data_IF_607677638363
#
_entry.id   IF_607677638363
#
_cell.length_a   1.000
_cell.length_b   1.000
_cell.length_c   1.000
_cell.angle_alpha   90.00
_cell.angle_beta   90.00
_cell.angle_gamma   90.00
#
_symmetry.space_group_name_H-M   'P 1'
#
loop_
_entity.id
_entity.type
_entity.pdbx_description
1 polymer ?
#
# COMPACT_ATOMS: atom_id res chain seq x y z
N UNK A 1 -48.28 -58.29 -33.09
CA UNK A 1 -47.25 -57.40 -33.07
C UNK A 1 -46.58 -56.54 -31.39
N UNK A 2 -45.57 -57.19 -31.46
CA UNK A 2 -44.65 -56.24 -29.74
C UNK A 2 -44.31 -55.28 -29.89
N UNK A 3 -44.74 -54.25 -29.59
CA UNK A 3 -43.88 -53.00 -29.34
C UNK A 3 -42.94 -52.84 -28.40
N UNK A 4 -41.73 -52.60 -29.15
CA UNK A 4 -40.42 -52.59 -27.82
C UNK A 4 -40.17 -51.18 -27.32
N UNK A 5 -40.29 -50.84 -26.59
CA UNK A 5 -40.23 -49.55 -25.64
C UNK A 5 -38.62 -49.29 -25.18
N UNK A 6 -38.19 -48.50 -26.20
CA UNK A 6 -36.62 -48.17 -25.82
C UNK A 6 -36.52 -47.15 -24.43
N UNK A 7 -36.22 -47.50 -23.69
CA UNK A 7 -35.82 -46.63 -22.84
C UNK A 7 -34.59 -46.17 -22.94
N UNK A 8 -34.40 -44.65 -23.40
CA UNK A 8 -32.95 -43.95 -23.22
C UNK A 8 -32.43 -43.38 -21.76
N UNK A 9 -31.37 -44.03 -21.46
CA UNK A 9 -31.14 -43.57 -20.29
C UNK A 9 -30.00 -41.86 -20.27
N UNK A 10 -30.69 -41.21 -19.93
CA UNK A 10 -29.57 -40.06 -20.22
C UNK A 10 -28.41 -39.89 -18.73
N UNK A 11 -27.57 -39.99 -19.03
CA UNK A 11 -26.51 -39.87 -17.83
C UNK A 11 -26.01 -38.44 -17.88
N UNK A 12 -26.68 -37.90 -16.82
CA UNK A 12 -26.38 -36.66 -16.67
C UNK A 12 -24.64 -36.46 -15.71
N UNK A 13 -24.04 -36.47 -16.86
CA UNK A 13 -22.40 -35.74 -16.25
C UNK A 13 -22.87 -34.34 -14.90
N UNK A 14 -22.97 -34.87 -13.80
CA UNK A 14 -22.57 -33.78 -12.94
C UNK A 14 -21.03 -33.43 -13.09
N UNK A 15 -20.46 -32.53 -13.83
CA UNK A 15 -19.61 -31.57 -13.88
C UNK A 15 -19.00 -31.46 -11.88
N UNK A 16 -17.65 -32.03 -11.75
CA UNK A 16 -17.75 -31.82 -10.78
C UNK A 16 -16.66 -30.25 -10.38
N UNK A 17 -17.04 -29.52 -10.28
CA UNK A 17 -16.22 -28.08 -10.06
C UNK A 17 -15.44 -28.21 -8.93
N UNK A 18 -14.09 -28.05 -9.41
CA UNK A 18 -13.04 -28.25 -8.47
C UNK A 18 -13.34 -27.57 -7.01
N UNK A 19 -13.36 -28.07 -6.02
CA UNK A 19 -13.41 -27.71 -4.91
C UNK A 19 -12.68 -26.43 -4.11
N UNK A 20 -12.62 -25.10 -4.59
CA UNK A 20 -12.04 -24.48 -3.65
C UNK A 20 -11.33 -24.80 -2.89
N UNK A 21 -9.97 -24.79 -2.90
CA UNK A 21 -9.28 -24.90 -1.12
C UNK A 21 -9.49 -23.97 -0.08
N UNK A 22 -9.85 -24.19 0.76
CA UNK A 22 -10.33 -23.13 1.81
C UNK A 22 -9.15 -22.14 2.18
N UNK A 23 -9.22 -21.10 1.94
CA UNK A 23 -8.47 -20.02 2.27
C UNK A 23 -7.91 -19.97 3.70
N UNK A 24 -6.44 -19.87 3.79
CA UNK A 24 -6.05 -19.88 5.62
C UNK A 24 -6.89 -18.89 6.22
N UNK A 25 -7.44 -18.95 7.35
CA UNK A 25 -7.63 -18.71 7.89
C UNK A 25 -6.34 -17.51 9.06
N UNK A 26 -5.40 -17.98 9.09
CA UNK A 26 -3.76 -17.27 9.93
C UNK A 26 -2.90 -18.24 9.05
N UNK A 27 -1.48 -17.93 9.60
CA UNK A 27 -0.68 -18.20 8.95
C UNK A 27 0.29 -19.10 9.69
N UNK A 28 0.39 -20.30 8.71
CA UNK A 28 1.04 -21.47 9.40
C UNK A 28 2.25 -21.46 9.05
N UNK A 29 2.93 -21.87 10.35
CA UNK A 29 4.51 -21.70 10.47
C UNK A 29 5.72 -22.74 10.71
N UNK A 30 5.54 -23.75 9.48
CA UNK A 30 5.87 -25.46 9.54
C UNK A 30 7.31 -25.00 9.94
N UNK A 31 7.79 -26.39 10.56
CA UNK A 31 9.20 -26.42 10.92
C UNK A 31 10.14 -26.61 9.85
N UNK A 32 9.45 -27.55 8.42
CA UNK A 32 9.32 -27.65 7.30
C UNK A 32 9.06 -26.83 5.93
N UNK A 33 9.44 -26.21 5.32
CA UNK A 33 8.58 -26.30 3.61
C UNK A 33 7.75 -27.45 3.56
N UNK A 34 7.12 -27.25 3.57
CA UNK A 34 5.60 -28.65 3.23
C UNK A 34 6.08 -28.49 1.20
N UNK A 35 6.41 -30.03 0.96
CA UNK A 35 6.59 -30.02 -0.47
C UNK A 35 5.31 -29.85 -1.57
N UNK A 36 3.97 -30.04 -0.83
CA UNK A 36 2.99 -29.37 -1.25
C UNK A 36 2.79 -27.78 -2.14
N UNK A 37 3.50 -27.14 -1.47
CA UNK A 37 4.12 -25.92 -1.67
C UNK A 37 4.97 -25.71 -2.84
N UNK A 38 5.41 -26.79 -3.49
CA UNK A 38 5.95 -26.54 -4.47
C UNK A 38 7.29 -25.80 -4.19
N UNK A 39 7.92 -25.45 -3.79
CA UNK A 39 9.20 -24.59 -3.38
C UNK A 39 10.34 -25.72 -3.26
N UNK A 40 11.61 -24.67 -3.83
CA UNK A 40 12.93 -25.41 -3.61
C UNK A 40 13.80 -24.88 -2.09
N UNK A 41 13.56 -25.73 -1.43
CA UNK A 41 13.98 -25.15 -0.05
C UNK A 41 15.88 -24.87 -0.18
N UNK A 42 16.43 -25.68 -1.56
CA UNK A 42 17.86 -25.26 -1.37
C UNK A 42 18.28 -23.83 -2.33
N UNK A 43 17.09 -23.49 -2.99
CA UNK A 43 17.04 -22.07 -3.23
C UNK A 43 16.98 -20.89 -2.72
N UNK A 44 15.49 -21.22 -1.41
CA UNK A 44 15.89 -20.46 0.11
C UNK A 44 16.91 -19.74 0.16
N UNK A 45 18.24 -20.17 -0.13
CA UNK A 45 19.42 -20.19 0.63
C UNK A 45 20.00 -18.63 -0.18
N UNK A 46 19.29 -18.72 -1.74
CA UNK A 46 19.67 -17.39 -2.08
C UNK A 46 19.23 -16.39 -1.53
N UNK A 47 18.09 -16.38 -1.03
CA UNK A 47 17.53 -14.89 -0.04
C UNK A 47 18.35 -14.85 0.97
N UNK A 48 18.68 -15.95 2.13
CA UNK A 48 19.67 -15.43 2.67
C UNK A 48 20.89 -15.26 2.62
N UNK A 49 21.66 -15.14 1.51
CA UNK A 49 22.54 -14.90 0.83
C UNK A 49 22.89 -13.56 0.59
N UNK A 50 21.92 -13.07 -0.23
CA UNK A 50 21.66 -11.95 -0.93
C UNK A 50 21.78 -10.97 0.22
N UNK A 51 20.93 -11.32 1.09
CA UNK A 51 20.10 -10.40 2.24
C UNK A 51 21.74 -9.74 3.00
N UNK A 52 22.39 -11.17 3.53
CA UNK A 52 23.31 -11.07 3.92
C UNK A 52 24.49 -10.38 3.65
N UNK A 53 24.76 -10.63 2.25
CA UNK A 53 25.95 -10.01 1.68
C UNK A 53 25.82 -8.20 1.46
N UNK A 54 24.19 -8.10 1.70
CA UNK A 54 24.19 -6.32 1.27
C UNK A 54 24.19 -6.08 3.23
N UNK A 55 24.06 -6.29 3.74
CA UNK A 55 24.20 -6.19 5.59
C UNK A 55 25.52 -5.88 5.25
N UNK A 56 26.52 -7.42 5.20
CA UNK A 56 27.95 -7.23 5.47
C UNK A 56 28.50 -6.12 4.75
N UNK A 57 28.11 -5.64 3.37
CA UNK A 57 28.61 -5.04 2.80
C UNK A 57 28.55 -3.25 3.24
N UNK A 58 27.65 -3.20 4.06
CA UNK A 58 26.71 -1.58 4.79
C UNK A 58 26.15 -1.24 3.51
N UNK A 59 26.01 -1.93 2.55
CA UNK A 59 24.55 -1.05 1.63
C UNK A 59 23.47 -0.81 2.51
N UNK A 60 22.96 -2.36 3.03
CA UNK A 60 21.31 -1.86 3.88
C UNK A 60 21.85 -1.95 5.64
N UNK A 61 21.02 -1.43 6.17
CA UNK A 61 20.95 -1.60 7.78
C UNK A 61 21.19 -2.58 8.22
N UNK A 62 19.96 -3.48 7.14
CA UNK A 62 19.10 -4.08 7.89
C UNK A 62 18.27 -4.72 6.73
N UNK A 63 18.01 -6.19 6.79
CA UNK A 63 16.51 -6.59 6.16
C UNK A 63 15.29 -7.37 6.52
N UNK A 64 14.10 -7.67 6.43
CA UNK A 64 13.05 -7.90 7.58
C UNK A 64 12.61 -8.32 6.54
N UNK A 65 12.43 -9.81 6.12
CA UNK A 65 10.99 -10.54 5.10
C UNK A 65 10.56 -11.19 5.68
N UNK A 66 9.26 -11.15 5.21
CA UNK A 66 7.66 -12.12 5.01
C UNK A 66 7.46 -12.94 3.96
N UNK A 67 7.61 -13.91 3.54
CA UNK A 67 7.13 -14.41 2.38
C UNK A 67 6.26 -15.96 2.83
N UNK A 68 4.95 -15.47 2.41
CA UNK A 68 3.84 -16.90 2.46
C UNK A 68 3.15 -17.05 0.95
N UNK A 69 2.85 -18.20 0.98
CA UNK A 69 2.38 -19.16 -0.27
C UNK A 69 1.07 -19.57 0.35
N UNK A 70 -0.23 -19.26 0.17
CA UNK A 70 -0.92 -19.91 0.71
C UNK A 70 -1.57 -19.68 1.73
N UNK A 71 -0.69 -18.89 2.62
CA UNK A 71 -0.82 -18.48 3.93
C UNK A 71 0.11 -19.59 4.82
N UNK A 72 0.75 -20.12 4.12
CA UNK A 72 2.50 -20.96 4.60
C UNK A 72 3.59 -20.19 4.59
N UNK A 73 4.05 -19.39 5.81
CA UNK A 73 5.60 -19.26 5.94
C UNK A 73 6.10 -19.74 5.51
N UNK A 74 7.15 -19.52 4.58
CA UNK A 74 8.40 -20.53 3.95
C UNK A 74 9.44 -19.41 4.41
N UNK A 75 9.75 -18.09 4.17
CA UNK A 75 10.64 -16.95 5.05
C UNK A 75 10.11 -15.84 5.65
N UNK A 76 10.43 -16.28 6.98
CA UNK A 76 10.19 -14.75 7.94
C UNK A 76 11.37 -14.44 8.54
N UNK A 77 12.39 -14.11 8.10
CA UNK A 77 13.79 -13.66 8.91
C UNK A 77 14.31 -12.20 8.84
N UNK A 78 14.95 -12.07 9.68
CA UNK A 78 15.73 -10.91 10.23
C UNK A 78 17.28 -10.91 9.97
N UNK A 79 17.72 -9.87 9.37
CA UNK A 79 19.57 -9.48 9.16
C UNK A 79 19.96 -7.92 9.56
N UNK A 80 20.97 -8.00 10.41
CA UNK A 80 21.62 -6.95 9.99
C UNK A 80 21.36 -6.09 11.70
N UNK A 81 20.29 -4.70 11.89
CA UNK A 81 20.62 -4.02 12.63
C UNK A 81 19.52 -3.27 12.76
N UNK A 82 19.26 -3.20 14.41
CA UNK A 82 17.50 -2.03 14.13
C UNK A 82 18.16 -0.94 14.32
N UNK A 83 19.36 -0.64 14.92
CA UNK A 83 19.78 0.65 15.24
C UNK A 83 21.43 0.33 15.01
N UNK A 84 22.42 0.54 14.40
CA UNK A 84 24.00 0.58 13.76
C UNK A 84 24.99 0.97 15.06
N UNK A 85 24.23 2.35 15.37
CA UNK A 85 25.11 3.17 16.55
C UNK A 85 25.00 2.36 17.79
N UNK A 86 24.21 1.43 18.65
CA UNK A 86 24.06 1.05 19.28
C UNK A 86 23.75 -0.62 19.21
N UNK A 87 24.63 -0.81 18.14
CA UNK A 87 24.73 -2.08 17.52
C UNK A 87 23.66 -3.36 18.27
N UNK A 88 22.11 -2.85 18.04
CA UNK A 88 21.09 -4.07 18.61
C UNK A 88 20.59 -4.35 17.12
N UNK A 89 20.57 -5.55 17.91
CA UNK A 89 20.07 -6.57 16.66
C UNK A 89 18.44 -5.92 16.41
N UNK A 90 18.59 -6.79 14.58
CA UNK A 90 17.09 -6.83 13.93
C UNK A 90 16.33 -7.67 14.83
N UNK A 91 15.02 -7.43 15.46
CA UNK A 91 13.97 -8.47 15.78
C UNK A 91 12.66 -8.66 14.64
N UNK A 92 12.02 -9.61 14.43
CA UNK A 92 10.90 -9.97 13.92
C UNK A 92 9.94 -8.68 14.93
N UNK A 93 9.32 -8.76 15.48
CA UNK A 93 8.28 -8.18 16.12
C UNK A 93 8.69 -6.31 16.20
N UNK A 94 10.03 -5.97 16.09
CA UNK A 94 10.42 -4.62 15.62
C UNK A 94 9.13 -3.58 14.65
N UNK A 95 9.40 -2.57 15.21
CA UNK A 95 8.33 -1.43 14.45
C UNK A 95 8.89 -0.84 13.40
N UNK A 96 7.99 -0.88 12.59
CA UNK A 96 8.76 -0.33 11.26
C UNK A 96 8.04 1.04 10.99
N UNK A 97 8.40 2.61 9.66
CA UNK A 97 7.85 3.15 9.51
C UNK A 97 7.11 2.34 8.14
N UNK A 98 5.70 2.46 7.91
CA UNK A 98 5.16 1.95 6.85
C UNK A 98 4.86 2.74 5.97
N UNK A 99 4.87 4.26 6.19
CA UNK A 99 4.87 5.45 5.41
C UNK A 99 3.69 4.88 4.13
N UNK A 100 3.86 4.95 3.42
CA UNK A 100 2.77 5.02 1.89
C UNK A 100 2.15 3.62 1.85
N UNK A 101 2.84 2.69 2.48
CA UNK A 101 1.74 1.60 2.81
C UNK A 101 0.61 1.71 3.50
N UNK A 102 0.32 3.03 4.37
CA UNK A 102 -0.97 3.64 4.96
C UNK A 102 -2.13 3.85 3.58
N UNK A 103 -1.23 3.93 2.81
CA UNK A 103 -2.61 4.26 1.52
C UNK A 103 -3.54 3.33 1.06
N UNK A 104 -2.67 1.94 1.44
CA UNK A 104 -3.70 0.65 0.85
C UNK A 104 -5.01 0.37 1.79
N UNK A 105 -4.53 0.98 3.19
CA UNK A 105 -4.97 0.45 4.31
C UNK A 105 -5.87 1.90 4.46
N UNK A 106 -5.74 2.71 4.60
CA UNK A 106 -6.83 3.76 4.26
C UNK A 106 -7.91 3.63 3.20
N UNK A 107 -7.11 3.29 1.78
CA UNK A 107 -8.13 2.92 0.47
C UNK A 107 -9.28 1.64 0.79
N UNK A 108 -8.80 0.51 1.69
CA UNK A 108 -9.66 -0.25 2.12
C UNK A 108 -10.43 -0.07 3.01
N UNK A 109 -9.99 1.28 4.18
CA UNK A 109 -10.89 1.53 5.21
C UNK A 109 -12.09 2.83 4.34
N UNK A 110 -11.54 3.66 3.57
CA UNK A 110 -12.69 4.19 2.49
C UNK A 110 -13.93 3.03 1.83
N UNK A 111 -13.27 1.96 1.28
CA UNK A 111 -13.72 1.26 0.75
C UNK A 111 -15.18 0.12 1.70
N UNK A 112 -15.06 -0.19 2.57
CA UNK A 112 -15.73 -0.61 3.60
C UNK A 112 -17.17 0.31 4.05
N UNK A 113 -16.87 1.85 3.56
CA UNK A 113 -17.86 2.41 3.73
C UNK A 113 -18.48 2.72 2.39
N UNK A 114 -18.15 2.25 1.27
CA UNK A 114 -18.74 2.26 -0.05
C UNK A 114 -19.32 1.48 0.03
N UNK A 115 -19.34 -0.20 0.79
CA UNK A 115 -20.32 -1.13 0.78
C UNK A 115 -21.67 -1.21 1.95
N UNK A 116 -21.43 0.02 2.81
CA UNK A 116 -22.17 0.76 3.57
C UNK A 116 -23.18 1.35 2.65
N UNK A 117 -22.84 1.43 1.64
CA UNK A 117 -23.80 1.99 0.54
C UNK A 117 -23.55 3.95 0.66
N UNK A 118 -22.94 4.51 1.66
CA UNK A 118 -22.56 5.82 2.18
C UNK A 118 -22.07 6.62 0.84
N UNK A 119 -21.65 6.09 -0.03
CA UNK A 119 -21.42 6.91 -1.73
C UNK A 119 -20.74 6.07 -2.53
N UNK A 120 -21.18 6.52 -3.26
CA UNK A 120 -20.91 5.81 -4.94
C UNK A 120 -19.55 6.21 -5.63
N UNK A 121 -19.09 5.02 -6.01
CA UNK A 121 -16.99 5.58 -6.20
C UNK A 121 -17.38 6.56 -7.37
N UNK A 122 -17.93 7.37 -8.20
CA UNK A 122 -18.10 8.49 -9.31
C UNK A 122 -18.75 9.15 -9.04
N UNK A 123 -19.27 9.51 -6.99
CA UNK A 123 -19.79 10.48 -6.66
C UNK A 123 -18.42 12.36 -6.61
N UNK A 124 -19.13 12.92 -6.88
CA UNK A 124 -18.36 14.47 -6.95
C UNK A 124 -17.93 14.83 -5.08
N UNK A 125 -16.45 14.91 -5.43
CA UNK A 125 -16.26 15.33 -4.27
C UNK A 125 -16.76 16.51 -3.76
N UNK A 126 -16.70 17.28 -4.61
CA UNK A 126 -17.88 18.78 -3.80
C UNK A 126 -18.74 18.20 -3.26
N UNK A 127 -19.35 17.32 -3.23
CA UNK A 127 -21.03 16.32 -2.41
C UNK A 127 -20.32 16.33 -0.93
N UNK A 128 -19.52 16.09 -0.78
CA UNK A 128 -19.34 16.04 0.52
C UNK A 128 -18.02 16.81 1.17
N UNK A 129 -17.36 17.92 0.51
CA UNK A 129 -16.64 18.82 0.68
C UNK A 129 -16.62 19.92 -0.15
N UNK A 130 -17.59 20.67 0.25
CA UNK A 130 -17.97 21.76 -0.61
C UNK A 130 -16.67 22.84 -1.04
N UNK A 131 -15.85 22.85 -0.28
CA UNK A 131 -14.38 23.53 -0.15
C UNK A 131 -13.48 23.18 -1.55
N UNK A 132 -13.99 21.96 -1.71
CA UNK A 132 -13.36 21.29 -3.13
C UNK A 132 -13.18 22.17 -4.41
N UNK A 133 -12.09 22.58 -5.01
CA UNK A 133 -12.08 23.57 -6.36
C UNK A 133 -12.56 22.79 -7.31
N UNK A 134 -13.30 23.41 -8.10
CA UNK A 134 -13.49 23.02 -9.51
C UNK A 134 -12.71 24.26 -10.96
N UNK A 135 -11.07 23.98 -10.31
CA UNK A 135 -10.59 24.91 -11.11
C UNK A 135 -9.39 23.90 -12.13
N UNK A 136 -8.43 23.67 -12.58
CA UNK A 136 -7.40 23.55 -12.98
C UNK A 136 -6.47 24.71 -13.51
N UNK A 137 -5.46 24.66 -12.99
CA UNK A 137 -4.11 25.34 -13.11
C UNK A 137 -3.80 25.35 -14.70
N UNK A 138 -4.24 26.79 -15.54
CA UNK A 138 -3.21 26.63 -16.36
C UNK A 138 -2.16 27.17 -16.85
N UNK A 139 -1.77 28.31 -15.91
CA UNK A 139 -0.55 29.08 -15.40
C UNK A 139 0.30 29.46 -14.41
N UNK A 140 1.15 29.08 -14.32
CA UNK A 140 1.93 29.49 -13.01
C UNK A 140 2.59 30.43 -13.57
N UNK A 141 2.77 32.30 -12.66
CA UNK A 141 3.86 32.75 -12.90
C UNK A 141 4.68 32.55 -11.81
N UNK A 142 5.88 33.76 -12.21
CA UNK A 142 7.29 33.67 -11.54
C UNK A 142 6.90 34.17 -9.87
N UNK A 143 5.87 34.93 -10.07
CA UNK A 143 5.24 35.73 -8.95
C UNK A 143 4.69 35.06 -7.62
N UNK A 144 4.49 34.10 -7.96
CA UNK A 144 3.48 32.99 -7.39
C UNK A 144 1.64 33.25 -7.69
N UNK A 145 1.89 34.48 -8.85
CA UNK A 145 0.20 34.31 -9.06
C UNK A 145 -0.09 33.37 -10.36
N UNK A 146 -1.39 33.17 -10.61
CA UNK A 146 -1.94 32.27 -11.31
C UNK A 146 -2.90 32.25 -11.87
N UNK A 147 -3.33 31.68 -13.52
CA UNK A 147 -4.88 31.69 -14.14
C UNK A 147 -5.41 30.10 -13.75
N UNK A 148 -6.43 30.09 -14.22
CA UNK A 148 -7.30 29.09 -13.85
C UNK A 148 -8.31 28.38 -14.86
N UNK A 149 -9.05 27.93 -15.40
CA UNK A 149 -10.01 27.34 -15.48
C UNK A 149 -11.08 26.31 -15.37
N UNK A 150 -11.83 26.29 -15.17
CA UNK A 150 -12.92 25.05 -15.17
C UNK A 150 -12.72 23.83 -15.51
N UNK A 151 -12.56 22.60 -14.68
CA UNK A 151 -12.61 21.41 -14.49
C UNK A 151 -13.30 21.06 -16.14
N UNK A 152 -12.94 20.04 -17.09
CA UNK A 152 -13.89 19.53 -17.76
C UNK A 152 -14.80 18.12 -17.21
N UNK A 153 -14.37 18.00 -16.26
CA UNK A 153 -15.40 16.79 -15.73
C UNK A 153 -15.11 17.26 -14.05
N UNK A 154 -16.00 16.35 -12.79
CA UNK A 154 -15.95 16.92 -11.88
C UNK A 154 -14.93 15.58 -11.08
N UNK A 155 -13.84 16.31 -10.29
CA UNK A 155 -13.32 15.53 -9.38
C UNK A 155 -14.22 14.77 -8.41
N UNK A 156 -13.99 12.87 -8.63
CA UNK A 156 -14.95 12.15 -8.08
C UNK A 156 -14.09 10.92 -6.84
N UNK A 157 -14.27 10.35 -5.98
CA UNK A 157 -13.74 9.69 -5.17
C UNK A 157 -13.14 8.53 -6.01
N UNK A 158 -13.17 7.85 -7.22
CA UNK A 158 -12.47 7.42 -8.05
C UNK A 158 -11.38 8.08 -7.97
N UNK A 159 -11.18 8.97 -8.89
CA UNK A 159 -9.88 9.83 -8.89
C UNK A 159 -8.87 9.84 -7.64
N UNK A 160 -9.84 10.17 -6.51
CA UNK A 160 -8.23 10.35 -5.29
C UNK A 160 -7.96 8.50 -4.92
N UNK A 161 -8.35 7.97 -5.02
CA UNK A 161 -8.24 6.12 -4.78
C UNK A 161 -6.99 5.91 -6.04
N UNK A 162 -7.20 6.68 -6.91
CA UNK A 162 -6.33 5.86 -8.15
C UNK A 162 -5.48 7.10 -8.32
N UNK A 163 -5.17 8.14 -7.89
CA UNK A 163 -4.28 9.08 -8.07
C UNK A 163 -4.11 9.80 -9.31
N UNK A 164 -5.24 9.60 -9.41
CA UNK A 164 -5.59 10.88 -11.14
C UNK A 164 -6.53 11.88 -10.74
N UNK A 165 -6.37 12.85 -9.68
CA UNK A 165 -7.47 13.63 -9.23
C UNK A 165 -6.95 14.97 -9.63
N UNK A 166 -5.74 14.94 -9.89
CA UNK A 166 -5.15 16.37 -10.16
C UNK A 166 -4.72 17.45 -8.56
N UNK A 167 -5.35 16.74 -7.61
CA UNK A 167 -4.53 17.55 -6.15
C UNK A 167 -3.42 17.28 -5.98
N UNK A 168 -2.80 18.39 -5.72
CA UNK A 168 -1.24 18.87 -5.41
C UNK A 168 -0.05 17.90 -6.56
N UNK A 169 -0.27 17.72 -7.51
CA UNK A 169 0.11 17.43 -8.74
C UNK A 169 1.20 18.10 -8.95
N UNK A 170 1.19 19.17 -8.92
CA UNK A 170 2.38 19.95 -9.59
C UNK A 170 2.87 20.50 -8.39
N UNK A 171 4.49 20.33 -8.84
CA UNK A 171 5.62 21.25 -7.50
C UNK A 171 5.38 21.99 -7.08
N UNK A 172 5.03 22.90 -7.66
CA UNK A 172 4.96 24.91 -7.63
C UNK A 172 3.73 24.70 -6.87
N UNK A 173 2.82 24.15 -7.45
CA UNK A 173 1.46 24.34 -6.76
C UNK A 173 1.63 23.76 -5.01
N UNK A 174 2.36 22.42 -4.88
CA UNK A 174 2.71 21.79 -3.77
C UNK A 174 3.51 23.25 -2.66
N UNK A 175 4.59 23.61 -3.68
CA UNK A 175 5.01 24.86 -2.60
C UNK A 175 4.45 26.12 -2.70
N UNK A 176 3.48 26.83 -3.06
CA UNK A 176 2.29 27.38 -2.85
C UNK A 176 1.56 27.10 -1.75
N UNK A 177 0.91 25.65 -1.62
CA UNK A 177 0.29 25.55 -0.38
C UNK A 177 1.45 24.91 0.55
N UNK A 178 2.54 25.09 0.53
CA UNK A 178 3.66 24.90 2.02
C UNK A 178 3.61 25.82 2.10
N UNK A 179 3.77 26.73 1.56
CA UNK A 179 4.23 28.24 1.89
C UNK A 179 3.19 28.95 2.16
N UNK A 180 2.16 28.80 1.89
CA UNK A 180 0.80 29.07 2.57
C UNK A 180 0.78 28.83 4.13
N UNK A 181 0.55 27.05 4.37
CA UNK A 181 1.28 26.62 5.78
C UNK A 181 2.40 27.20 6.21
N UNK A 182 3.28 27.65 5.67
CA UNK A 182 4.26 28.11 6.31
C UNK A 182 3.72 30.13 6.82
N UNK A 183 3.36 30.68 6.13
CA UNK A 183 2.65 31.87 6.54
C UNK A 183 1.76 31.82 7.75
N UNK A 184 1.23 30.32 7.91
CA UNK A 184 0.67 30.00 9.77
C UNK A 184 1.23 29.70 10.55
N UNK A 185 2.74 30.46 10.72
CA UNK A 185 3.37 30.53 11.85
C UNK A 185 4.39 29.14 11.87
N UNK A 186 4.71 28.16 10.74
CA UNK A 186 4.64 26.98 10.78
C UNK A 186 4.24 25.60 11.69
N UNK A 187 2.91 26.12 11.81
CA UNK A 187 1.92 25.37 12.44
C UNK A 187 1.48 23.87 12.10
N UNK A 188 2.33 22.74 11.92
CA UNK A 188 1.58 21.81 11.30
C UNK A 188 -0.15 21.54 11.51
N UNK A 189 -0.95 21.10 11.09
CA UNK A 189 -2.57 21.32 11.15
C UNK A 189 -3.09 20.35 12.12
N UNK A 190 -3.88 21.05 13.27
CA UNK A 190 -4.21 19.88 14.39
C UNK A 190 -5.06 18.85 14.01
N UNK A 191 -5.72 19.05 12.90
CA UNK A 191 -6.03 17.54 12.03
C UNK A 191 -6.24 17.52 10.96
N UNK A 192 -6.69 16.45 10.68
CA UNK A 192 -6.38 15.85 9.01
C UNK A 192 -7.69 17.21 8.15
N UNK A 193 -9.14 16.94 8.89
CA UNK A 193 -10.29 17.56 8.52
C UNK A 193 -9.56 19.32 7.82
N UNK A 194 -8.48 19.58 9.07
CA UNK A 194 -8.26 21.02 8.77
C UNK A 194 -6.87 21.08 7.42
N UNK A 195 -5.98 20.29 7.53
CA UNK A 195 -5.36 19.76 6.07
C UNK A 195 -6.01 19.60 5.03
N UNK A 196 -7.08 18.71 4.48
CA UNK A 196 -7.30 18.64 3.41
C UNK A 196 -8.53 19.62 3.46
N UNK A 197 -9.21 20.16 4.09
CA UNK A 197 -9.72 21.23 3.69
C UNK A 197 -9.29 22.56 2.95
N UNK A 198 -7.84 22.76 3.48
CA UNK A 198 -6.81 23.73 3.22
C UNK A 198 -5.93 23.35 1.69
N UNK A 199 -5.90 22.03 1.37
CA UNK A 199 -5.75 21.31 0.29
C UNK A 199 -6.53 21.70 -0.92
N UNK A 200 -7.76 21.32 -0.52
CA UNK A 200 -8.34 21.10 -1.98
C UNK A 200 -8.97 22.05 -2.48
N UNK A 201 -8.40 23.40 -1.91
CA UNK A 201 -8.82 24.92 -2.12
C UNK A 201 -8.10 25.08 -3.51
N UNK A 202 -7.09 24.14 -3.93
CA UNK A 202 -6.00 24.84 -4.59
C UNK A 202 -6.48 24.42 -5.65
N UNK A 203 -6.34 24.92 -6.94
CA UNK A 203 -6.32 24.66 -8.66
C UNK A 203 -5.52 23.21 -8.80
N UNK A 204 -6.44 22.30 -9.23
CA UNK A 204 -6.04 20.76 -9.72
C UNK A 204 -4.73 21.28 -11.05
N UNK A 205 -3.57 20.35 -10.69
CA UNK A 205 -2.85 20.46 -11.68
C UNK A 205 -3.35 19.82 -13.06
N UNK A 206 -4.38 19.10 -13.50
CA UNK A 206 -4.49 18.72 -14.44
C UNK A 206 -6.15 18.02 -14.60
N UNK A 207 -6.89 17.93 -15.32
CA UNK A 207 -8.59 17.79 -15.32
C UNK A 207 -8.37 16.11 -14.69
N UNK A 208 -9.26 15.86 -13.62
CA UNK A 208 -9.40 14.49 -13.48
C UNK A 208 -10.01 13.56 -13.51
N UNK A 209 -8.91 12.38 -14.05
CA UNK A 209 -8.88 11.02 -14.59
C UNK A 209 -7.74 11.20 -16.27
N UNK A 210 -7.02 12.36 -16.01
CA UNK A 210 -6.23 12.62 -17.37
C UNK A 210 -5.00 11.91 -17.26
N UNK A 211 -4.47 12.19 -16.01
CA UNK A 211 -3.50 11.79 -15.94
C UNK A 211 -3.17 11.18 -14.30
N UNK A 212 -2.11 10.32 -13.77
CA UNK A 212 -1.77 9.95 -13.17
C UNK A 212 -0.93 10.88 -12.42
N UNK A 213 -0.85 10.77 -11.18
CA UNK A 213 0.46 11.84 -10.27
C UNK A 213 -0.08 11.33 -8.72
N UNK A 214 1.22 10.74 -8.25
CA UNK A 214 1.36 10.23 -7.07
C UNK A 214 1.11 11.50 -5.92
N UNK A 215 0.50 11.31 -5.23
CA UNK A 215 -0.01 12.98 -4.40
C UNK A 215 -1.12 12.72 -3.21
N UNK A 216 -0.84 13.16 -2.11
CA UNK A 216 -1.85 13.75 -0.63
C UNK A 216 -3.65 13.67 -0.85
N UNK A 217 -3.60 12.61 -2.33
CA UNK A 217 -5.47 12.25 -2.41
C UNK A 217 -5.66 11.20 -1.91
N UNK A 218 -4.87 10.48 -0.84
CA UNK A 218 -5.09 9.89 0.22
C UNK A 218 -5.37 10.32 1.28
N UNK A 219 -4.91 11.60 1.43
CA UNK A 219 -5.45 12.52 3.56
C UNK A 219 -6.81 12.68 2.42
N UNK A 220 -7.25 13.04 1.92
CA UNK A 220 -8.77 13.19 1.06
C UNK A 220 -9.45 12.11 1.67
N UNK A 221 -9.00 10.81 0.91
CA UNK A 221 -9.91 9.56 1.45
C UNK A 221 -10.27 9.48 2.62
N UNK A 222 -8.67 9.45 3.74
CA UNK A 222 -8.64 9.76 5.37
C UNK A 222 -10.12 10.67 5.46
N UNK A 223 -9.80 11.75 5.16
CA UNK A 223 -10.69 12.69 5.63
C UNK A 223 -12.39 12.07 5.00
N UNK A 224 -12.51 11.35 4.36
CA UNK A 224 -13.67 10.90 3.81
C UNK A 224 -14.40 9.97 4.66
N UNK A 225 -13.31 9.11 5.42
CA UNK A 225 -13.19 8.01 5.85
C UNK A 225 -14.01 8.71 7.28
N UNK A 226 -13.44 9.88 7.94
CA UNK A 226 -13.86 10.38 9.39
C UNK A 226 -15.26 10.95 8.94
N UNK A 227 -15.66 11.90 7.58
CA UNK A 227 -16.93 12.38 7.35
C UNK A 227 -18.14 11.41 7.43
N UNK A 228 -18.49 9.89 6.33
CA UNK A 228 -19.12 9.24 6.40
C UNK A 228 -18.82 7.90 7.65
N UNK A 229 -17.63 7.95 8.52
CA UNK A 229 -18.20 7.00 9.74
C UNK A 229 -18.72 7.64 11.22
N UNK A 230 -18.24 9.40 10.85
CA UNK A 230 -18.37 9.87 12.24
C UNK A 230 -17.71 9.73 13.46
N UNK A 231 -16.21 8.85 12.75
CA UNK A 231 -15.36 8.62 13.86
C UNK A 231 -14.07 9.08 13.04
N UNK A 232 -13.18 9.39 14.42
CA UNK A 232 -11.48 9.34 13.47
C UNK A 232 -10.96 8.89 13.32
N UNK A 233 -10.12 8.99 11.81
CA UNK A 233 -9.46 8.01 11.33
C UNK A 233 -8.90 6.76 11.58
N UNK A 234 -8.21 6.88 12.87
CA UNK A 234 -7.04 6.06 13.35
C UNK A 234 -8.40 5.12 14.52
N UNK A 235 -9.38 5.58 14.51
CA UNK A 235 -10.10 4.75 15.33
C UNK A 235 -11.45 4.17 14.85
N UNK A 236 -11.63 4.22 13.29
CA UNK A 236 -12.58 3.62 12.44
C UNK A 236 -11.69 2.32 11.82
N UNK A 237 -10.55 2.79 11.35
CA UNK A 237 -9.33 1.83 10.73
C UNK A 237 -9.33 0.77 11.81
N UNK A 238 -8.97 0.64 13.26
CA UNK A 238 -8.50 0.20 14.45
C UNK A 238 -10.04 -0.72 14.60
N UNK A 239 -10.88 -0.28 14.62
CA UNK A 239 -12.31 -1.22 14.62
C UNK A 239 -12.43 -2.40 13.49
N UNK A 240 -12.01 -1.75 11.78
CA UNK A 240 -12.63 -2.60 10.57
C UNK A 240 -11.90 -3.13 10.32
N UNK A 241 -10.50 -2.65 10.23
CA UNK A 241 -9.54 -3.21 9.79
C UNK A 241 -8.16 -4.10 10.31
N UNK A 242 -7.77 -3.24 11.42
CA UNK A 242 -6.33 -3.81 12.35
C UNK A 242 -7.01 -4.86 13.80
N UNK A 243 -7.94 -4.05 14.35
CA UNK A 243 -8.55 -5.32 15.12
C UNK A 243 -8.39 -6.66 14.60
N UNK A 244 -9.65 -6.87 13.40
CA UNK A 244 -10.69 -8.22 12.95
C UNK A 244 -9.34 -8.27 12.52
N UNK A 245 -7.99 -8.15 11.48
CA UNK A 245 -6.88 -9.24 11.33
C UNK A 245 -6.17 -9.21 12.30
N UNK A 246 -6.25 -8.97 13.26
CA UNK A 246 -5.30 -9.05 14.29
C UNK A 246 -3.93 -8.44 14.52
N UNK A 247 -4.35 -6.83 13.47
CA UNK A 247 -2.86 -6.33 13.41
C UNK A 247 -2.70 -5.51 14.92
N UNK A 248 -1.99 -5.99 15.70
CA UNK A 248 -2.65 -5.30 16.97
C UNK A 248 -1.02 -4.64 17.23
N UNK A 249 -0.20 -4.82 16.34
CA UNK A 249 1.24 -3.73 16.58
C UNK A 249 1.38 -2.91 15.80
N UNK A 250 0.16 -2.50 14.62
CA UNK A 250 -0.26 -1.26 13.71
C UNK A 250 -1.09 -0.08 14.14
N UNK A 251 -0.06 0.81 14.44
CA UNK A 251 -0.80 2.41 14.77
C UNK A 251 -0.27 3.32 14.43
N UNK A 252 -0.82 4.62 14.55
CA UNK A 252 -0.55 6.24 14.12
C UNK A 252 0.40 6.35 15.61
N UNK A 253 0.20 5.88 16.82
CA UNK A 253 0.83 6.24 18.25
C UNK A 253 0.64 5.47 19.00
N UNK A 254 2.00 5.35 19.83
CA UNK A 254 2.22 4.28 20.52
C UNK A 254 2.23 4.69 21.99
N UNK A 255 2.48 4.82 23.16
CA UNK A 255 3.08 4.38 24.31
C UNK A 255 4.47 4.32 24.01
N UNK A 256 4.90 5.21 24.68
CA UNK A 256 6.87 5.51 24.97
C UNK A 256 7.57 3.96 25.14
N UNK A 257 6.69 2.68 26.14
CA UNK A 257 7.54 1.83 26.05
C UNK A 257 7.85 0.86 25.07
N UNK A 258 7.47 1.21 23.59
CA UNK A 258 7.13 1.14 22.43
C UNK A 258 8.45 1.40 21.67
N UNK A 259 9.00 2.43 22.24
CA UNK A 259 10.24 3.41 21.82
C UNK A 259 11.25 2.19 21.25
N UNK A 260 11.89 1.44 22.14
CA UNK A 260 13.12 0.68 21.71
C UNK A 260 12.77 -0.40 20.47
N UNK A 261 11.38 -0.56 20.40
CA UNK A 261 11.17 -1.71 19.46
C UNK A 261 11.05 -0.61 17.86
N UNK A 262 11.30 0.27 17.67
CA UNK A 262 10.83 1.44 16.48
C UNK A 262 12.45 0.59 16.27
N UNK A 263 12.41 1.08 14.75
CA UNK A 263 13.51 0.52 13.42
C UNK A 263 14.28 2.30 13.38
N UNK A 264 15.90 2.34 13.71
CA UNK A 264 16.00 3.36 12.51
C UNK A 264 16.03 3.34 11.45
N UNK A 265 15.83 4.83 10.64
CA UNK A 265 15.79 4.67 9.22
C UNK A 265 17.23 5.43 8.93
N UNK A 266 17.46 4.90 7.71
CA UNK A 266 19.30 5.19 7.32
C UNK A 266 18.94 6.37 6.05
N UNK A 267 19.70 7.36 5.97
CA UNK A 267 19.60 7.71 4.74
C UNK A 267 21.30 7.55 4.44
N UNK A 268 22.04 7.39 3.18
CA UNK A 268 22.95 6.81 2.11
C UNK A 268 23.93 8.10 2.21
N UNK A 269 24.77 8.72 2.53
CA UNK A 269 25.46 9.96 2.41
C UNK A 269 26.87 9.84 2.23
N UNK A 270 27.58 9.60 1.16
CA UNK A 270 29.07 10.08 0.74
C UNK A 270 29.59 8.36 1.12
N UNK A 271 28.56 7.13 0.29
CA UNK A 271 28.87 5.99 1.11
C UNK A 271 29.08 5.26 2.31
N UNK A 272 27.93 5.95 3.19
CA UNK A 272 27.87 5.54 4.28
C UNK A 272 26.32 5.73 4.91
N UNK A 273 26.14 4.76 5.18
CA UNK A 273 24.85 5.02 5.84
C UNK A 273 24.43 5.57 7.77
N UNK A 274 23.59 6.86 7.18
CA UNK A 274 23.80 7.83 8.14
C UNK A 274 21.97 7.76 8.83
N UNK A 275 21.99 7.49 10.40
CA UNK A 275 20.81 7.54 11.19
C UNK A 275 19.83 8.96 11.01
N UNK A 276 18.48 8.67 10.57
CA UNK A 276 17.87 9.38 10.64
C UNK A 276 17.37 10.07 11.67
N UNK A 277 16.85 11.23 11.64
CA UNK A 277 15.88 11.76 12.76
C UNK A 277 14.38 11.30 12.82
N UNK A 278 13.84 10.85 14.26
CA UNK A 278 12.96 10.34 14.20
C UNK A 278 11.88 10.76 13.84
N UNK A 279 11.99 12.31 13.47
CA UNK A 279 10.80 13.27 12.61
C UNK A 279 11.34 13.86 11.68
N UNK A 280 11.17 13.30 10.45
CA UNK A 280 11.41 13.97 8.88
C UNK A 280 10.36 15.34 8.73
N UNK A 281 11.36 16.35 8.90
CA UNK A 281 10.35 17.71 8.41
C UNK A 281 9.26 17.47 7.44
N UNK A 282 8.10 17.20 7.61
CA UNK A 282 7.10 17.50 6.92
C UNK A 282 6.73 16.21 6.83
N UNK A 283 7.32 15.06 6.70
CA UNK A 283 6.31 13.91 6.60
C UNK A 283 6.31 12.95 7.51
N UNK A 284 4.78 12.77 8.46
CA UNK A 284 5.11 11.92 9.82
C UNK A 284 5.04 12.86 10.72
N UNK A 285 4.34 12.49 11.96
CA UNK A 285 4.89 13.14 13.31
C UNK A 285 5.50 11.92 14.44
N UNK A 286 6.07 12.10 15.13
CA UNK A 286 6.14 11.25 16.39
C UNK A 286 5.38 10.47 16.80
N UNK A 287 5.37 9.49 17.01
CA UNK A 287 4.80 8.24 17.00
C UNK A 287 3.78 8.05 18.68
N UNK A 288 5.55 8.48 19.05
CA UNK A 288 4.99 8.75 20.98
C UNK A 288 4.59 10.06 21.38
N UNK A 289 4.26 10.72 20.59
CA UNK A 289 3.65 12.41 21.31
C UNK A 289 2.40 11.98 22.32
N UNK A 290 1.49 12.26 22.92
CA UNK A 290 0.35 12.61 23.35
C UNK A 290 -0.66 13.53 22.43
N UNK A 291 -0.59 14.03 21.80
CA UNK A 291 -1.70 14.70 20.67
C UNK A 291 -1.48 13.72 19.42
N UNK A 292 -2.83 13.07 19.81
CA UNK A 292 -2.99 11.93 18.71
C UNK A 292 -4.04 12.22 17.64
N UNK A 293 -4.66 13.44 17.56
CA UNK A 293 -5.76 13.88 16.67
C UNK A 293 -5.21 14.21 15.22
N UNK A 294 -4.24 14.23 15.10
CA UNK A 294 -4.12 14.21 13.68
C UNK A 294 -3.44 12.67 13.08
N UNK A 295 -4.47 12.19 12.43
CA UNK A 295 -3.66 10.86 11.36
C UNK A 295 -3.23 11.16 10.25
N UNK A 296 -2.53 10.90 9.57
CA UNK A 296 -2.40 11.55 8.37
C UNK A 296 -2.26 10.25 7.31
N UNK A 297 -2.81 10.25 6.68
CA UNK A 297 -4.05 9.08 6.06
C UNK A 297 -2.57 8.61 4.96
N UNK A 298 -1.92 9.19 4.38
CA UNK A 298 -1.02 8.55 3.19
C UNK A 298 0.24 8.42 3.79
N UNK A 299 0.50 8.39 4.99
CA UNK A 299 2.11 7.39 5.36
C UNK A 299 1.88 7.84 7.06
N UNK A 300 1.14 7.42 7.95
CA UNK A 300 0.98 7.99 9.22
C UNK A 300 1.44 6.38 9.85
N UNK A 301 1.17 5.05 9.71
CA UNK A 301 0.92 4.04 10.15
C UNK A 301 2.74 3.75 10.45
N UNK A 302 2.92 3.46 11.62
CA UNK A 302 3.84 2.50 11.95
C UNK A 302 3.18 0.90 11.96
N UNK A 303 4.36 -0.46 12.25
CA UNK A 303 3.76 -1.41 12.41
C UNK A 303 4.69 -2.64 11.91
N UNK A 304 4.74 -3.89 12.84
CA UNK A 304 5.53 -4.95 12.50
C UNK A 304 5.11 -5.70 11.07
N UNK A 305 6.47 -6.07 10.24
CA UNK A 305 6.04 -6.72 8.62
C UNK A 305 4.68 -7.74 8.89
N UNK A 306 5.12 -8.46 10.22
CA UNK A 306 3.87 -9.34 9.97
C UNK A 306 2.00 -9.08 10.18
N UNK A 307 2.56 -7.88 10.72
CA UNK A 307 0.91 -7.27 10.47
C UNK A 307 0.35 -6.69 9.34
N UNK A 308 0.99 -6.17 8.84
CA UNK A 308 0.98 -5.74 6.98
C UNK A 308 1.01 -7.10 5.96
N UNK A 309 1.43 -8.35 6.72
CA UNK A 309 1.63 -9.68 5.73
C UNK A 309 0.19 -10.17 6.20
N UNK A 310 -0.59 -10.18 7.48
CA UNK A 310 -2.11 -10.24 7.46
C UNK A 310 -3.10 -9.21 6.72
N UNK A 311 -2.81 -8.06 6.90
CA UNK A 311 -3.15 -7.24 5.44
C UNK A 311 -3.03 -7.80 4.33
N UNK A 312 -2.40 -8.27 3.72
CA UNK A 312 -2.12 -8.49 2.35
C UNK A 312 -2.37 -9.93 2.52
N UNK A 313 -2.94 -10.69 2.81
CA UNK A 313 -3.16 -11.91 3.06
C UNK A 313 -4.68 -12.06 2.94
N UNK A 314 -5.67 -11.02 3.93
CA UNK A 314 -6.36 -10.23 3.53
C UNK A 314 -7.11 -10.17 2.41
N UNK A 315 -5.82 -9.34 1.99
CA UNK A 315 -6.54 -9.13 0.27
C UNK A 315 -6.51 -9.98 -0.75
N UNK A 316 -5.54 -10.85 -0.36
CA UNK A 316 -5.28 -12.32 -1.18
C UNK A 316 -6.38 -13.35 -0.92
N UNK A 317 -7.25 -13.30 -0.07
CA UNK A 317 -8.12 -13.91 0.09
C UNK A 317 -9.44 -13.66 -0.10
N UNK A 318 -9.66 -12.55 -0.83
CA UNK A 318 -10.59 -11.39 -1.26
C UNK A 318 -11.34 -10.84 -0.30
N UNK A 319 -10.77 -10.41 0.34
CA UNK A 319 -11.22 -9.64 1.99
C UNK A 319 -11.79 -10.33 3.23
N UNK A 320 -11.13 -11.54 3.56
CA UNK A 320 -11.30 -12.41 4.56
C UNK A 320 -10.13 -13.17 4.77
N UNK A 321 -9.31 -12.56 6.42
CA UNK A 321 -8.12 -13.02 7.16
C UNK A 321 -8.84 -13.33 8.42
N UNK A 322 -8.02 -13.93 9.60
CA UNK A 322 -7.97 -14.65 10.70
C UNK A 322 -10.06 -14.39 11.40
N UNK A 323 -10.86 -15.36 10.52
CA UNK A 323 -12.18 -15.51 10.72
C UNK A 323 -13.12 -14.21 10.45
N UNK A 324 -12.47 -13.28 10.16
CA UNK A 324 -13.14 -11.91 9.71
C UNK A 324 -13.41 -11.08 8.39
N UNK A 325 -14.00 -10.85 7.79
CA UNK A 325 -14.56 -9.98 6.80
C UNK A 325 -14.24 -8.48 6.81
N UNK A 326 -13.32 -8.13 5.95
CA UNK A 326 -13.03 -6.43 5.97
C UNK A 326 -14.05 -6.29 4.87
N UNK A 327 -13.75 -6.57 3.61
CA UNK A 327 -14.31 -6.47 2.66
C UNK A 327 -15.07 -7.58 1.68
N UNK A 328 -16.05 -7.31 0.64
CA UNK A 328 -16.57 -8.22 0.02
C UNK A 328 -15.19 -8.74 -1.51
N UNK A 329 -15.57 -9.76 -1.66
CA UNK A 329 -14.90 -9.87 -3.15
C UNK A 329 -14.67 -9.48 -4.34
N UNK A 330 -16.26 -8.86 -4.77
CA UNK A 330 -16.35 -7.90 -5.26
C UNK A 330 -15.66 -6.67 -5.58
N UNK A 331 -15.73 -5.95 -4.04
CA UNK A 331 -14.91 -4.81 -4.07
C UNK A 331 -13.49 -5.04 -4.08
N UNK A 332 -12.42 -5.93 -3.51
CA UNK A 332 -11.07 -6.35 -3.71
C UNK A 332 -11.00 -6.50 -5.04
N UNK A 333 -11.87 -7.42 -6.15
CA UNK A 333 -11.76 -7.41 -7.78
C UNK A 333 -11.93 -5.96 -7.95
N UNK A 334 -12.76 -5.31 -7.60
CA UNK A 334 -12.89 -4.14 -8.27
C UNK A 334 -11.43 -2.71 -7.83
N UNK A 335 -11.28 -2.89 -7.21
CA UNK A 335 -9.95 -2.41 -6.42
C UNK A 335 -8.54 -2.60 -6.83
N UNK A 336 -8.90 -3.82 -7.48
CA UNK A 336 -7.52 -4.80 -8.73
C UNK A 336 -7.57 -4.38 -9.94
N UNK A 337 -8.31 -3.92 -10.62
CA UNK A 337 -8.45 -3.67 -12.21
C UNK A 337 -7.97 -2.00 -11.92
N UNK A 338 -7.58 -1.61 -13.12
CA UNK A 338 -6.85 -0.80 -13.62
C UNK A 338 -7.93 0.86 -13.53
N UNK A 339 -7.48 2.01 -13.43
CA UNK A 339 -8.70 2.45 -13.60
C UNK A 339 -7.68 3.86 -14.08
N UNK A 340 -6.91 4.00 -14.77
CA UNK A 340 -5.79 5.03 -15.34
C UNK A 340 -6.39 4.84 -17.18
N UNK A 341 -5.95 5.96 -17.38
CA UNK A 341 -5.87 6.37 -19.12
C UNK A 341 -4.42 6.21 -19.44
N UNK A 342 -4.36 5.22 -20.02
CA UNK A 342 -3.52 4.98 -21.43
C UNK A 342 -3.49 6.15 -22.34
N UNK A 343 -1.99 6.45 -22.95
CA UNK A 343 -0.54 6.36 -21.50
C UNK A 343 -0.80 7.59 -20.52
N UNK A 344 -0.14 7.49 -19.50
CA UNK A 344 -0.18 8.09 -18.68
C UNK A 344 1.25 8.53 -18.08
N UNK A 345 0.95 9.55 -16.80
CA UNK A 345 2.52 10.13 -16.21
C UNK A 345 3.12 9.27 -15.64
N UNK A 346 2.55 7.97 -15.03
CA UNK A 346 3.23 6.57 -14.86
C UNK A 346 4.13 6.07 -15.27
N UNK A 347 3.89 6.35 -16.86
CA UNK A 347 4.41 5.76 -17.47
C UNK A 347 3.66 5.08 -18.92
N UNK A 348 4.17 4.41 -20.50
CA UNK A 348 3.29 3.72 -20.63
C UNK A 348 2.43 2.08 -20.38
N UNK A 349 3.83 1.72 -19.68
CA UNK A 349 2.96 0.50 -19.10
C UNK A 349 2.42 0.53 -17.20
N UNK A 350 2.15 1.85 -17.09
CA UNK A 350 2.50 2.12 -15.17
C UNK A 350 0.78 1.84 -15.27
N UNK A 351 -0.12 0.76 -14.50
CA UNK A 351 -0.98 0.78 -13.92
C UNK A 351 -1.88 0.73 -12.76
N UNK A 352 -2.50 1.63 -12.23
CA UNK A 352 -2.84 2.09 -10.97
C UNK A 352 -4.59 1.27 -10.70
N UNK A 353 -5.03 0.63 -9.71
CA UNK A 353 -6.57 0.39 -9.36
C UNK A 353 -6.94 1.63 -8.51
N UNK A 354 -7.99 1.35 -7.07
CA UNK A 354 -8.32 1.72 -6.01
C UNK A 354 -7.18 1.71 -4.88
N UNK A 355 -5.76 2.51 -4.74
CA UNK A 355 -5.02 1.78 -3.70
C UNK A 355 -4.28 1.10 -3.87
N UNK A 356 -3.93 0.26 -5.25
CA UNK A 356 -3.35 -0.32 -5.38
C UNK A 356 -2.07 -0.44 -6.44
N UNK A 357 -0.81 -0.69 -6.81
CA UNK A 357 0.09 -0.75 -8.15
C UNK A 357 -0.79 -2.03 -8.74
N UNK A 358 -0.62 -2.16 -9.83
CA UNK A 358 -0.67 -3.32 -10.50
C UNK A 358 -0.11 -3.90 -11.64
N UNK A 359 0.51 -4.83 -11.61
CA UNK A 359 1.28 -5.25 -12.61
C UNK A 359 0.90 -5.43 -13.83
N UNK A 360 1.38 -5.13 -15.13
CA UNK A 360 1.11 -5.46 -16.16
C UNK A 360 0.53 -6.56 -17.22
N UNK A 361 -0.68 -6.91 -17.29
CA UNK A 361 -0.85 -8.19 -17.91
C UNK A 361 0.14 -8.51 -19.60
N UNK A 362 0.95 -8.04 -20.32
CA UNK A 362 1.74 -7.73 -21.17
C UNK A 362 2.94 -7.42 -20.78
N UNK A 363 3.52 -8.63 -21.95
CA UNK A 363 5.20 -8.49 -20.91
C UNK A 363 5.95 -7.12 -22.12
N UNK A 364 5.04 -7.05 -23.42
CA UNK A 364 5.68 -5.50 -23.87
C UNK A 364 5.38 -4.33 -23.52
N UNK A 365 4.66 -4.27 -22.49
CA UNK A 365 4.40 -3.13 -21.22
C UNK A 365 4.79 -2.93 -19.85
N UNK A 366 6.23 -3.88 -19.99
CA UNK A 366 6.85 -3.92 -18.63
C UNK A 366 8.68 -3.18 -18.94
N UNK A 367 8.61 -2.85 -20.22
CA UNK A 367 9.91 -2.18 -20.74
C UNK A 367 9.86 -0.68 -20.25
N UNK A 368 10.82 -0.30 -19.79
CA UNK A 368 11.19 1.19 -18.88
C UNK A 368 10.83 1.43 -18.12
N UNK A 369 10.29 0.42 -17.10
CA UNK A 369 9.58 0.55 -15.62
C UNK A 369 11.04 -0.04 -14.93
N UNK A 370 11.46 0.68 -13.91
CA UNK A 370 12.88 0.67 -13.44
C UNK A 370 13.08 -0.73 -11.87
N UNK A 371 11.64 -0.98 -11.33
CA UNK A 371 10.93 -1.63 -10.30
C UNK A 371 10.56 -2.95 -10.83
N UNK A 372 10.70 -3.24 -12.08
CA UNK A 372 9.74 -5.03 -12.17
C UNK A 372 10.52 -5.80 -12.84
N UNK A 373 10.49 -7.02 -12.02
CA UNK A 373 10.80 -8.20 -12.73
C UNK A 373 9.79 -8.62 -12.99
N UNK A 374 10.69 -9.50 -14.31
CA UNK A 374 9.24 -10.40 -15.57
C UNK A 374 9.44 -11.68 -14.76
N UNK A 375 9.69 -12.13 -13.41
CA UNK A 375 9.04 -13.19 -13.17
C UNK A 375 7.76 -13.11 -12.22
N UNK A 376 6.99 -11.62 -12.22
CA UNK A 376 6.09 -11.74 -10.56
C UNK A 376 4.78 -11.59 -11.47
N UNK A 377 3.89 -12.29 -11.50
CA UNK A 377 2.69 -12.66 -12.45
C UNK A 377 2.14 -10.96 -12.74
N UNK A 378 1.20 -10.88 -13.96
CA UNK A 378 0.27 -9.72 -14.39
C UNK A 378 -0.84 -10.04 -13.17
N UNK A 379 -1.49 -8.91 -12.74
CA UNK A 379 -2.16 -8.71 -12.16
C UNK A 379 -2.27 -8.61 -10.83
N UNK A 380 -0.70 -9.41 -10.14
CA UNK A 380 -0.32 -8.87 -9.09
C UNK A 380 -0.25 -7.22 -8.82
N UNK A 381 -0.65 -7.17 -7.14
CA UNK A 381 -0.78 -5.74 -6.83
C UNK A 381 0.70 -5.89 -5.75
N UNK A 382 0.86 -4.23 -5.82
CA UNK A 382 2.42 -3.87 -4.99
C UNK A 382 1.59 -2.48 -4.85
N UNK A 383 2.97 -2.31 -3.83
CA UNK A 383 3.51 -1.18 -3.47
C UNK A 383 4.39 -1.01 -2.57
N UNK A 384 4.88 0.30 -2.02
CA UNK A 384 5.92 0.18 -0.75
C UNK A 384 6.10 1.85 0.25
N UNK A 385 6.62 1.67 1.10
CA UNK A 385 7.14 3.29 2.07
C UNK A 385 7.95 3.90 1.72
N UNK A 386 8.42 4.63 1.34
CA UNK A 386 9.20 5.99 1.36
C UNK A 386 11.03 5.19 2.03
N UNK A 387 11.18 4.85 2.68
CA UNK A 387 12.22 4.09 3.13
C UNK A 387 12.13 2.47 3.11
N UNK A 388 11.44 1.96 1.66
CA UNK A 388 11.81 0.65 1.39
C UNK A 388 11.27 -0.64 2.50
N UNK A 389 9.86 0.15 2.23
CA UNK A 389 9.15 -0.70 3.11
C UNK A 389 8.03 -1.47 2.06
N UNK A 390 8.39 -2.79 1.24
CA UNK A 390 7.56 -3.25 0.10
C UNK A 390 6.87 -4.34 0.04
N UNK A 391 5.73 -4.07 -0.48
CA UNK A 391 4.89 -5.57 -0.36
C UNK A 391 4.76 -5.95 -1.71
N UNK A 392 4.44 -6.91 -1.91
CA UNK A 392 3.38 -7.51 -3.55
C UNK A 392 2.86 -8.80 -2.76
N UNK A 393 1.63 -8.81 -3.32
CA UNK A 393 0.68 -9.75 -3.46
C UNK A 393 0.60 -10.23 -5.13
N UNK A 394 0.90 -11.60 -5.20
CA UNK A 394 0.50 -12.23 -6.36
C UNK A 394 -0.47 -13.46 -6.17
N UNK A 395 -1.72 -12.87 -6.81
CA UNK A 395 -2.93 -14.10 -6.78
C UNK A 395 -2.92 -15.15 -7.23
N UNK A 396 -2.29 -15.26 -8.90
CA UNK A 396 -1.88 -16.17 -9.61
C UNK A 396 -1.05 -17.56 -8.72
N UNK A 397 -0.20 -16.84 -8.25
CA UNK A 397 0.79 -17.78 -7.16
C UNK A 397 0.23 -18.55 -5.23
N UNK A 398 -0.60 -17.31 -5.62
CA UNK A 398 -0.98 -17.29 -3.98
C UNK A 398 -0.04 -16.51 -3.11
N UNK A 399 0.94 -16.14 -3.30
CA UNK A 399 2.28 -15.50 -2.46
C UNK A 399 1.54 -13.72 -2.37
N UNK A 400 2.51 -13.21 -1.01
CA UNK A 400 2.77 -12.47 -0.04
C UNK A 400 4.18 -12.75 -0.18
N UNK A 401 4.74 -11.22 -0.53
CA UNK A 401 6.21 -10.97 -0.47
C UNK A 401 6.30 -9.83 0.50
N UNK A 402 7.23 -9.71 1.51
CA UNK A 402 7.42 -8.40 2.10
C UNK A 402 9.08 -8.21 2.66
N UNK A 403 9.40 -7.26 2.20
CA UNK A 403 10.79 -6.94 2.40
C UNK A 403 10.95 -5.25 3.10
N UNK A 404 11.62 -5.48 4.25
CA UNK A 404 11.63 -3.99 5.20
C UNK A 404 13.11 -3.98 5.38
N UNK A 405 13.60 -2.81 4.58
CA UNK A 405 15.15 -2.35 4.66
C UNK A 405 15.43 -0.78 5.30
N UNK A 406 14.31 -0.06 5.36
CA UNK A 406 14.15 1.23 6.35
C UNK A 406 15.70 2.11 5.85
N UNK A 407 16.12 2.21 4.44
CA UNK A 407 16.83 2.96 4.03
C UNK A 407 16.53 3.68 2.66
N UNK A 408 17.08 5.24 2.56
CA UNK A 408 17.35 5.93 1.37
C UNK A 408 18.08 6.23 0.77
N UNK A 409 18.72 6.15 -0.54
CA UNK A 409 17.89 6.23 -1.53
C UNK A 409 17.81 4.30 -1.55
N UNK A 410 16.77 4.04 -2.64
CA UNK A 410 16.69 2.53 -3.32
C UNK A 410 17.81 2.25 -3.48
N UNK A 411 18.50 1.05 -3.51
CA UNK A 411 19.16 -0.35 -3.53
C UNK A 411 19.08 -1.12 -4.64
N UNK A 412 18.37 -0.90 -5.30
CA UNK A 412 17.67 -2.66 -6.39
C UNK A 412 17.18 -3.97 -5.82
N UNK A 413 16.94 -4.08 -4.60
CA UNK A 413 17.03 -4.97 -3.49
C UNK A 413 16.41 -6.00 -3.68
N UNK A 414 14.73 -4.51 -3.49
CA UNK A 414 13.37 -5.32 -4.07
C UNK A 414 13.71 -6.17 -5.35
N UNK A 415 13.47 -5.67 -6.55
CA UNK A 415 14.14 -6.20 -8.00
C UNK A 415 14.83 -8.03 -7.39
N UNK A 416 15.97 -8.20 -7.10
CA UNK A 416 16.89 -8.75 -6.87
C UNK A 416 16.27 -10.09 -6.03
N UNK A 417 15.57 -9.48 -4.83
CA UNK A 417 14.99 -9.76 -3.63
C UNK A 417 13.93 -11.11 -4.17
N UNK A 418 12.85 -10.22 -5.22
CA UNK A 418 11.53 -10.72 -5.94
C UNK A 418 12.23 -12.28 -7.30
N UNK A 419 13.34 -12.06 -7.55
CA UNK A 419 13.68 -12.97 -8.65
C UNK A 419 14.74 -13.89 -7.79
N UNK A 420 14.89 -13.63 -6.36
CA UNK A 420 15.51 -14.99 -5.46
C UNK A 420 14.16 -15.96 -4.51
N UNK A 421 12.99 -14.94 -4.77
CA UNK A 421 12.27 -15.55 -4.14
C UNK A 421 11.32 -16.36 -5.47
N UNK A 422 11.03 -15.68 -6.94
CA UNK A 422 10.63 -16.71 -7.12
C UNK A 422 11.16 -17.64 -8.70
N UNK A 423 12.75 -17.59 -8.50
CA UNK A 423 13.03 -18.70 -8.71
C UNK A 423 12.95 -19.98 -7.80
N UNK A 424 12.50 -19.94 -6.96
CA UNK A 424 12.44 -20.90 -5.62
C UNK A 424 11.15 -21.94 -5.86
N UNK A 425 10.25 -21.37 -6.98
CA UNK A 425 9.09 -21.68 -7.18
C UNK A 425 9.64 -22.97 -8.05
N UNK A 426 8.56 -24.25 -8.20
CA UNK A 426 9.00 -25.26 -8.82
C UNK A 426 7.15 -25.67 -9.37
#
# INVERSE_FOLDING_TARGET
MKALTIISIIVLFVGCSPMEQPKPQNFDYPATVPQTLKISSDRLAYIDQLLQDYVDKGIIPHALTFVAKNGVVFHNKAFGWSDIESGKALEKDDLFRNYSQTKAVTSVALMTLFEQGKFQIDDPVSKFIPECTDQVLEKLNPDGTYTTRRVASPLTIRHLLSHSSGIGGNRDLQTLARNHMRQRDNKPYDTLAEEVKALVQYPLAFDPGTEWNYHPASDVCGYLVEYFSGKPLRDYVKETILTPLGMIDTDWYYPEKYRERLVTAYNERDGKLVATPDVWSGVGRNPFQNDTRYCQAGTGLYGTIEDYARFCQMILNGGVFNGNRVLGRRTIEMMSVDQLPHPNNGGPDFHFGLGFEIYPEKETERKGISNFTQMVSPGSLQWGGMYNTDYLIDPKEGLIILLYTNRIPDTKIWELFLNTVYQALQ
#
